data_IF_297375956832
#
_entry.id   IF_297375956832
#
_cell.length_a   1.000
_cell.length_b   1.000
_cell.length_c   1.000
_cell.angle_alpha   90.00
_cell.angle_beta   90.00
_cell.angle_gamma   90.00
#
_symmetry.space_group_name_H-M   'P 1'
#
loop_
_entity.id
_entity.type
_entity.pdbx_description
1 polymer ?
#
# COMPACT_ATOMS: atom_id res chain seq x y z
N UNK A 1 -39.94 -15.78 -48.09
CA UNK A 1 -39.32 -14.30 -49.08
C UNK A 1 -39.51 -13.07 -48.23
N UNK A 2 -38.48 -13.06 -47.04
CA UNK A 2 -38.11 -11.45 -46.07
C UNK A 2 -37.26 -11.22 -46.19
N UNK A 3 -37.23 -10.20 -46.69
CA UNK A 3 -35.78 -8.99 -46.90
C UNK A 3 -35.16 -8.75 -45.33
N UNK A 4 -34.18 -8.98 -45.09
CA UNK A 4 -33.67 -8.43 -43.62
C UNK A 4 -32.74 -7.01 -44.05
N UNK A 5 -33.14 -6.13 -43.76
CA UNK A 5 -32.63 -4.50 -43.79
C UNK A 5 -31.67 -4.75 -42.53
N UNK A 6 -30.06 -4.83 -43.10
CA UNK A 6 -29.24 -4.58 -41.82
C UNK A 6 -28.72 -3.04 -42.08
N UNK A 7 -29.13 -2.43 -41.13
CA UNK A 7 -28.92 -1.13 -40.60
C UNK A 7 -27.23 -0.50 -40.30
N UNK A 8 -26.25 -0.68 -40.73
CA UNK A 8 -25.06 -0.61 -40.48
C UNK A 8 -25.19 0.94 -39.86
N UNK A 9 -25.16 0.99 -38.74
CA UNK A 9 -25.32 2.83 -37.85
C UNK A 9 -23.41 3.31 -38.46
N UNK A 10 -22.75 4.02 -39.22
CA UNK A 10 -21.73 4.59 -38.96
C UNK A 10 -21.65 5.70 -37.93
N UNK A 11 -20.83 5.38 -37.14
CA UNK A 11 -20.26 6.29 -35.91
C UNK A 11 -19.38 7.03 -36.97
N UNK A 12 -19.65 8.27 -37.29
CA UNK A 12 -18.54 9.48 -37.22
C UNK A 12 -17.93 10.08 -36.29
N UNK A 13 -16.88 9.85 -36.04
CA UNK A 13 -15.91 10.05 -35.30
C UNK A 13 -15.51 11.36 -35.67
N UNK A 14 -15.68 12.43 -34.88
CA UNK A 14 -15.44 14.03 -35.69
C UNK A 14 -14.16 14.13 -34.93
N UNK A 15 -13.32 13.65 -35.35
CA UNK A 15 -11.71 14.29 -35.13
C UNK A 15 -11.77 16.01 -35.03
N UNK A 16 -12.02 16.80 -33.84
CA UNK A 16 -12.04 18.10 -34.12
C UNK A 16 -10.75 18.30 -33.97
N UNK A 17 -9.41 18.61 -35.20
CA UNK A 17 -8.02 19.25 -34.94
C UNK A 17 -8.42 20.70 -34.77
N UNK A 18 -8.32 20.90 -33.08
CA UNK A 18 -8.61 22.56 -32.31
C UNK A 18 -7.88 22.52 -31.75
N UNK A 19 -5.96 23.03 -31.49
CA UNK A 19 -5.43 23.40 -30.46
C UNK A 19 -5.89 23.83 -29.60
N UNK A 20 -6.94 23.81 -28.86
CA UNK A 20 -7.30 24.83 -27.51
C UNK A 20 -6.73 24.53 -26.73
N UNK A 21 -6.03 25.48 -25.80
CA UNK A 21 -4.99 24.97 -24.84
C UNK A 21 -5.51 24.77 -23.47
N UNK A 22 -5.69 23.63 -23.30
CA UNK A 22 -5.86 23.48 -21.69
C UNK A 22 -6.42 24.69 -20.61
N UNK A 23 -7.38 24.95 -20.39
CA UNK A 23 -7.59 25.64 -19.81
C UNK A 23 -7.23 25.83 -17.85
N UNK A 24 -7.13 24.71 -17.78
CA UNK A 24 -6.62 24.02 -16.36
C UNK A 24 -5.21 24.60 -16.26
N UNK A 25 -3.91 24.97 -17.11
CA UNK A 25 -2.55 25.51 -17.30
C UNK A 25 -2.81 26.70 -16.31
N UNK A 26 -3.94 27.53 -16.52
CA UNK A 26 -3.76 29.32 -16.44
C UNK A 26 -4.64 29.04 -14.23
N UNK A 27 -4.79 27.63 -13.92
CA UNK A 27 -4.78 27.80 -12.58
C UNK A 27 -3.52 26.43 -11.92
N UNK A 28 -3.69 27.09 -10.83
CA UNK A 28 -3.35 26.09 -9.44
C UNK A 28 -3.78 26.47 -8.07
N UNK A 29 -3.72 25.14 -7.43
CA UNK A 29 -3.81 25.15 -6.31
C UNK A 29 -2.50 25.83 -5.21
N UNK A 30 -2.89 26.96 -4.36
CA UNK A 30 -2.08 27.30 -3.13
C UNK A 30 -2.57 27.17 -1.90
N UNK A 31 -1.57 26.54 -1.52
CA UNK A 31 -1.70 26.22 0.12
C UNK A 31 -0.95 27.08 1.12
N UNK A 32 -1.23 27.71 2.41
CA UNK A 32 -0.54 28.20 3.06
C UNK A 32 0.70 27.50 3.49
N UNK A 33 0.68 26.41 3.87
CA UNK A 33 1.76 25.58 4.10
C UNK A 33 1.89 24.44 3.18
N UNK A 34 3.16 24.06 3.22
CA UNK A 34 3.90 22.44 2.36
C UNK A 34 3.69 21.26 3.04
N UNK A 35 3.93 21.51 4.71
CA UNK A 35 3.83 20.33 5.35
C UNK A 35 2.56 20.64 5.98
N UNK A 36 1.11 19.70 6.20
CA UNK A 36 0.21 19.41 6.60
C UNK A 36 0.00 18.21 7.40
N UNK A 37 -1.40 18.68 8.70
CA UNK A 37 -1.07 17.60 9.69
C UNK A 37 -2.38 16.99 9.73
N UNK A 38 -2.66 15.70 9.77
CA UNK A 38 -4.39 15.53 10.12
C UNK A 38 -5.07 16.32 10.95
N UNK A 39 -6.21 16.45 10.74
CA UNK A 39 -6.32 17.61 11.26
C UNK A 39 -6.62 18.79 11.49
N UNK A 40 -5.52 19.00 10.67
CA UNK A 40 -5.23 21.10 10.96
C UNK A 40 -6.43 21.13 9.83
N UNK A 41 -6.29 22.49 9.97
CA UNK A 41 -6.88 23.82 9.25
C UNK A 41 -6.06 24.34 8.97
N UNK A 42 -6.53 24.56 7.45
CA UNK A 42 -5.35 25.39 6.46
C UNK A 42 -5.80 26.09 5.47
N UNK A 43 -5.13 27.21 4.75
CA UNK A 43 -5.92 28.07 4.10
C UNK A 43 -5.83 27.36 2.64
N UNK A 44 -6.78 27.57 1.93
CA UNK A 44 -6.52 27.33 0.19
C UNK A 44 -7.32 28.30 -0.71
N UNK A 45 -6.51 28.18 -1.90
CA UNK A 45 -6.81 29.17 -3.09
C UNK A 45 -6.84 28.57 -4.11
N UNK A 46 -7.86 29.15 -5.13
CA UNK A 46 -7.46 28.71 -6.36
C UNK A 46 -6.89 30.00 -7.15
N UNK A 47 -5.58 29.60 -7.41
CA UNK A 47 -4.83 30.82 -8.27
C UNK A 47 -5.26 30.85 -9.14
N UNK A 48 -5.45 31.65 -10.09
CA UNK A 48 -6.22 32.38 -11.51
C UNK A 48 -5.06 33.41 -12.19
N UNK A 49 -4.27 32.77 -13.19
CA UNK A 49 -3.16 33.51 -13.90
C UNK A 49 -4.17 34.61 -14.65
N UNK A 50 -5.17 34.54 -14.79
CA UNK A 50 -5.71 35.33 -16.46
C UNK A 50 -7.26 35.92 -15.75
N UNK A 51 -7.32 36.00 -14.85
CA UNK A 51 -8.59 36.52 -13.92
C UNK A 51 -10.26 35.97 -15.00
N UNK A 52 -9.94 34.85 -14.96
CA UNK A 52 -10.88 33.98 -15.94
C UNK A 52 -12.55 33.58 -15.18
N UNK A 53 -13.39 33.93 -15.25
CA UNK A 53 -14.60 34.08 -14.72
C UNK A 53 -14.59 32.04 -14.55
N UNK A 54 -15.14 31.75 -13.03
CA UNK A 54 -14.97 30.71 -12.62
C UNK A 54 -16.22 30.48 -12.05
N UNK A 55 -16.98 29.48 -11.42
CA UNK A 55 -18.17 29.05 -11.28
C UNK A 55 -18.15 27.51 -10.55
N UNK A 56 -18.94 27.28 -8.90
CA UNK A 56 -19.01 26.35 -8.57
C UNK A 56 -17.21 25.40 -7.87
N UNK A 57 -17.05 26.42 -7.69
CA UNK A 57 -15.26 25.46 -7.15
C UNK A 57 -15.38 24.71 -6.16
N UNK A 58 -15.09 23.63 -5.61
CA UNK A 58 -15.29 23.22 -4.63
C UNK A 58 -13.78 22.13 -4.47
N UNK A 59 -13.20 21.65 -3.67
CA UNK A 59 -12.01 21.07 -3.02
C UNK A 59 -12.09 19.84 -2.63
N UNK A 60 -11.44 18.48 -3.42
CA UNK A 60 -11.49 17.34 -3.27
C UNK A 60 -9.91 16.61 -2.24
N UNK A 61 -10.27 15.97 -1.96
CA UNK A 61 -9.01 14.90 -1.09
C UNK A 61 -9.12 13.66 -1.11
N UNK A 62 -8.30 13.08 -2.08
CA UNK A 62 -8.72 10.99 -2.63
C UNK A 62 -10.40 11.21 -2.96
N UNK A 63 -10.73 12.17 -3.19
CA UNK A 63 -12.50 12.09 -4.16
C UNK A 63 -13.63 11.94 -2.81
N UNK A 64 -13.09 12.70 -1.85
CA UNK A 64 -14.11 12.80 -0.15
C UNK A 64 -14.04 14.87 -0.34
N UNK A 65 -15.29 15.33 -0.72
CA UNK A 65 -14.98 16.41 -0.81
C UNK A 65 -15.14 17.20 0.76
N UNK A 66 -13.75 18.29 0.75
CA UNK A 66 -13.51 19.47 1.97
C UNK A 66 -14.14 20.65 1.25
N UNK A 67 -15.47 20.51 2.73
CA UNK A 67 -15.63 22.34 2.83
C UNK A 67 -14.71 23.43 2.66
N UNK A 68 -15.00 24.09 2.29
CA UNK A 68 -14.43 25.62 2.94
C UNK A 68 -15.06 26.58 3.36
N UNK A 69 -14.57 26.76 4.92
CA UNK A 69 -14.91 27.49 5.88
C UNK A 69 -14.08 28.49 5.75
N UNK A 70 -14.10 30.22 5.61
CA UNK A 70 -13.74 31.29 5.76
C UNK A 70 -12.17 31.08 5.06
N UNK A 71 -12.42 30.20 3.72
CA UNK A 71 -10.90 30.37 3.32
C UNK A 71 -10.32 29.27 3.40
N UNK A 72 -10.70 28.28 3.91
CA UNK A 72 -9.63 27.25 4.59
C UNK A 72 -10.38 26.11 5.05
N UNK A 73 -9.56 24.77 4.55
CA UNK A 73 -10.18 23.52 4.44
C UNK A 73 -9.69 22.60 5.62
N UNK A 74 -10.16 21.94 6.29
CA UNK A 74 -9.67 20.90 7.38
C UNK A 74 -9.36 19.50 6.55
N UNK A 75 -8.17 19.26 7.18
CA UNK A 75 -7.35 17.87 6.57
C UNK A 75 -7.97 16.58 7.38
N UNK A 76 -9.10 16.47 7.48
CA UNK A 76 -9.82 15.20 8.05
C UNK A 76 -9.79 14.22 7.00
N UNK A 77 -8.98 13.37 7.24
CA UNK A 77 -8.23 12.15 6.10
C UNK A 77 -8.42 10.88 7.41
N UNK A 78 -8.66 9.75 7.39
CA UNK A 78 -8.76 8.23 7.81
C UNK A 78 -7.06 7.63 7.70
N UNK A 79 -6.14 8.03 6.44
CA UNK A 79 -4.93 7.92 6.42
C UNK A 79 -4.24 8.45 6.17
N UNK A 80 -3.17 8.64 6.20
CA UNK A 80 -1.61 9.72 6.22
C UNK A 80 -1.01 9.44 4.89
N UNK A 81 -0.01 9.99 4.48
CA UNK A 81 0.60 9.95 3.50
C UNK A 81 0.54 10.98 2.26
N UNK A 82 1.10 10.57 1.10
CA UNK A 82 0.69 11.00 -0.14
C UNK A 82 -0.67 11.34 -0.36
N UNK A 83 -1.26 12.38 -0.47
CA UNK A 83 -2.69 12.57 -1.23
C UNK A 83 -2.78 13.53 -2.32
N UNK A 84 -4.00 13.65 -2.99
CA UNK A 84 -4.29 14.30 -4.35
C UNK A 84 -5.35 15.19 -3.92
N UNK A 85 -4.97 16.23 -3.57
CA UNK A 85 -6.04 17.83 -3.58
C UNK A 85 -6.39 18.03 -5.04
N UNK A 86 -7.37 17.78 -5.40
CA UNK A 86 -8.09 18.35 -7.05
C UNK A 86 -9.14 19.41 -6.19
N UNK A 87 -9.23 20.70 -6.86
CA UNK A 87 -10.20 21.65 -7.44
C UNK A 87 -10.88 21.43 -8.52
N UNK A 88 -12.42 20.87 -8.28
CA UNK A 88 -12.87 21.34 -9.16
C UNK A 88 -14.17 22.76 -9.49
N UNK A 89 -14.16 22.94 -10.58
CA UNK A 89 -15.02 24.33 -11.01
C UNK A 89 -15.67 24.14 -12.70
N UNK A 90 -16.32 25.08 -12.69
CA UNK A 90 -16.52 25.21 -14.08
C UNK A 90 -16.01 26.65 -14.53
N UNK A 91 -15.52 26.65 -15.86
CA UNK A 91 -15.65 27.90 -17.05
C UNK A 91 -16.55 27.83 -18.19
N UNK A 92 -17.40 28.64 -18.09
CA UNK A 92 -19.08 28.63 -18.40
C UNK A 92 -19.26 27.61 -18.35
N UNK A 93 -19.95 26.72 -18.89
CA UNK A 93 -20.28 25.26 -18.99
C UNK A 93 -19.14 23.90 -18.91
N UNK A 94 -18.25 24.43 -19.11
CA UNK A 94 -17.19 23.54 -19.30
C UNK A 94 -16.69 23.12 -17.74
N UNK A 95 -16.56 21.65 -17.31
CA UNK A 95 -15.95 21.56 -16.00
C UNK A 95 -14.48 21.36 -16.19
N UNK A 96 -13.78 21.62 -15.10
CA UNK A 96 -12.51 21.67 -15.27
C UNK A 96 -11.67 21.43 -14.41
N UNK A 97 -10.60 20.41 -14.02
CA UNK A 97 -10.23 20.34 -12.51
C UNK A 97 -8.34 20.19 -12.81
N UNK A 98 -8.08 20.74 -11.56
CA UNK A 98 -6.46 21.22 -11.23
C UNK A 98 -6.07 20.07 -9.72
N UNK A 99 -5.22 19.49 -9.88
CA UNK A 99 -4.51 18.78 -9.00
C UNK A 99 -3.30 19.66 -8.26
N UNK A 100 -3.29 18.90 -7.20
CA UNK A 100 -1.83 19.07 -6.51
C UNK A 100 -1.62 17.96 -5.28
N UNK A 101 -0.24 17.56 -5.57
CA UNK A 101 0.15 16.24 -4.96
C UNK A 101 0.32 16.85 -3.10
N UNK A 102 0.01 16.70 -2.50
CA UNK A 102 0.06 17.27 -0.92
C UNK A 102 0.76 16.24 -0.18
N UNK A 103 1.34 16.56 1.19
CA UNK A 103 1.31 15.20 2.19
C UNK A 103 0.69 15.57 3.58
N UNK A 104 0.20 14.66 3.80
CA UNK A 104 -0.61 14.52 5.01
C UNK A 104 0.11 13.70 6.15
N UNK A 105 0.79 14.02 7.11
CA UNK A 105 1.23 13.75 8.27
C UNK A 105 0.61 13.54 9.50
N UNK A 106 0.95 12.82 10.52
CA UNK A 106 0.55 12.78 11.32
C UNK A 106 0.06 13.96 12.47
N UNK A 107 -0.59 14.13 13.00
CA UNK A 107 -0.94 15.29 14.18
C UNK A 107 0.27 15.52 15.08
N UNK A 108 0.93 14.42 16.03
CA UNK A 108 1.55 14.37 16.89
C UNK A 108 2.67 13.75 16.57
N UNK A 109 3.80 13.71 17.21
CA UNK A 109 4.86 12.86 17.02
C UNK A 109 4.83 11.30 17.97
N UNK A 110 5.49 10.21 17.09
CA UNK A 110 5.00 9.08 17.64
C UNK A 110 5.72 9.13 19.04
N UNK A 111 4.84 7.86 19.79
CA UNK A 111 5.64 7.38 20.87
C UNK A 111 6.86 6.31 20.94
N UNK A 112 7.59 6.54 21.84
CA UNK A 112 9.01 5.84 21.52
C UNK A 112 8.61 4.92 22.92
N UNK A 113 8.66 3.64 22.48
CA UNK A 113 8.65 2.50 23.18
C UNK A 113 9.96 1.86 23.73
N UNK A 114 10.29 1.11 24.94
CA UNK A 114 11.45 0.70 25.21
C UNK A 114 11.28 -0.60 25.40
N UNK A 115 12.00 -2.06 25.44
CA UNK A 115 11.94 -3.18 25.27
C UNK A 115 13.01 -3.64 26.47
N UNK A 116 12.49 -4.70 26.73
CA UNK A 116 13.17 -5.76 27.83
C UNK A 116 13.09 -7.26 27.22
N UNK A 117 14.47 -7.83 26.86
CA UNK A 117 14.32 -9.44 26.71
C UNK A 117 14.32 -10.06 27.83
N UNK A 118 13.38 -10.64 27.52
CA UNK A 118 12.82 -11.83 28.53
C UNK A 118 13.17 -13.04 28.65
N UNK A 119 13.97 -13.44 27.20
CA UNK A 119 14.32 -15.38 27.13
C UNK A 119 15.21 -14.61 26.02
N UNK A 120 15.94 -15.75 25.45
CA UNK A 120 17.48 -15.95 24.26
C UNK A 120 17.11 -17.30 23.88
N UNK A 121 16.46 -17.73 22.68
CA UNK A 121 16.84 -19.24 22.55
C UNK A 121 17.80 -19.26 21.55
N UNK A 122 18.57 -20.53 21.17
CA UNK A 122 19.55 -20.63 20.02
C UNK A 122 18.38 -20.91 18.36
N UNK A 123 19.32 -20.59 17.57
CA UNK A 123 18.82 -20.27 16.07
C UNK A 123 19.74 -20.80 15.30
N UNK A 124 19.95 -21.15 14.49
CA UNK A 124 21.09 -21.83 13.18
C UNK A 124 21.44 -20.24 12.60
N UNK A 125 22.69 -20.08 12.93
CA UNK A 125 23.13 -18.76 12.63
C UNK A 125 23.69 -19.08 10.62
N UNK A 126 23.57 -20.31 9.87
CA UNK A 126 23.47 -20.89 8.67
C UNK A 126 22.11 -19.63 8.04
N UNK A 127 20.65 -19.33 9.02
CA UNK A 127 19.96 -18.98 8.11
C UNK A 127 20.02 -17.87 8.52
N UNK A 128 19.63 -17.00 6.81
CA UNK A 128 19.31 -16.01 6.49
C UNK A 128 18.23 -15.54 6.49
N UNK A 129 17.48 -15.20 8.08
CA UNK A 129 15.68 -15.06 8.28
C UNK A 129 15.43 -14.00 7.47
N UNK A 130 14.28 -13.95 6.94
CA UNK A 130 13.26 -12.92 6.46
C UNK A 130 11.85 -13.24 6.70
N UNK A 131 11.77 -13.97 7.43
CA UNK A 131 9.83 -13.84 8.28
C UNK A 131 10.15 -15.18 9.12
N UNK A 132 9.32 -14.88 10.13
CA UNK A 132 8.97 -15.68 11.77
C UNK A 132 7.42 -15.50 12.01
N UNK A 133 6.95 -16.39 12.37
CA UNK A 133 6.04 -16.73 13.03
C UNK A 133 5.35 -17.82 13.52
N UNK A 134 4.83 -17.29 14.76
CA UNK A 134 4.07 -18.67 16.02
C UNK A 134 3.33 -18.86 15.50
N UNK A 135 2.64 -20.14 15.24
CA UNK A 135 1.74 -21.14 15.03
C UNK A 135 1.59 -22.37 15.44
N UNK A 136 0.14 -23.00 16.83
CA UNK A 136 0.45 -23.82 17.24
C UNK A 136 1.55 -24.24 18.45
N UNK A 137 3.00 -23.39 19.12
CA UNK A 137 3.32 -23.76 19.72
C UNK A 137 4.84 -23.84 18.62
N UNK A 138 4.99 -23.71 17.50
CA UNK A 138 5.83 -24.17 16.22
C UNK A 138 6.17 -22.28 15.91
N UNK A 139 7.82 -22.67 16.09
CA UNK A 139 7.73 -21.57 15.00
C UNK A 139 8.75 -21.90 13.46
N UNK A 140 7.98 -20.73 12.66
CA UNK A 140 7.73 -21.15 11.41
C UNK A 140 9.17 -20.11 10.61
N UNK A 141 9.63 -20.58 10.02
CA UNK A 141 11.03 -19.43 9.63
C UNK A 141 10.92 -19.76 7.93
N UNK A 142 10.84 -18.22 7.42
CA UNK A 142 11.54 -18.04 5.96
C UNK A 142 12.82 -17.63 6.29
N UNK A 143 13.61 -18.49 5.31
CA UNK A 143 14.66 -17.43 5.40
C UNK A 143 14.87 -17.18 3.96
N UNK A 144 16.14 -16.42 3.89
CA UNK A 144 16.64 -15.57 2.12
C UNK A 144 17.48 -16.18 1.97
N UNK A 145 17.87 -16.24 0.43
CA UNK A 145 19.43 -16.59 -0.45
C UNK A 145 18.85 -17.38 -1.92
N UNK A 146 19.17 -16.69 -2.86
CA UNK A 146 19.35 -17.43 -4.09
C UNK A 146 20.02 -18.75 -4.25
N UNK A 147 19.28 -19.65 -4.47
CA UNK A 147 20.05 -20.50 -4.41
C UNK A 147 20.14 -21.71 -2.57
N UNK A 148 19.49 -20.73 -1.85
CA UNK A 148 19.34 -21.59 0.00
C UNK A 148 18.38 -20.75 0.59
N UNK A 149 16.96 -20.30 -0.05
CA UNK A 149 15.82 -20.03 0.33
C UNK A 149 15.32 -21.25 1.08
N UNK A 150 14.45 -21.07 2.17
CA UNK A 150 13.65 -22.10 2.98
C UNK A 150 12.46 -21.95 3.16
N UNK A 151 11.44 -22.40 3.74
CA UNK A 151 10.67 -22.64 4.45
C UNK A 151 10.44 -23.71 5.29
N UNK A 152 10.77 -23.45 7.19
CA UNK A 152 11.06 -23.77 8.15
C UNK A 152 10.05 -24.10 9.07
N UNK A 153 10.03 -25.51 9.82
CA UNK A 153 9.26 -25.41 11.40
C UNK A 153 10.52 -25.85 11.98
N UNK A 154 10.26 -24.97 12.69
CA UNK A 154 11.53 -24.90 13.93
C UNK A 154 10.91 -25.06 15.38
N UNK A 155 11.53 -26.03 16.39
CA UNK A 155 11.49 -25.87 17.59
C UNK A 155 12.04 -24.61 17.97
N UNK A 156 11.27 -23.70 18.43
CA UNK A 156 11.87 -22.57 19.11
C UNK A 156 12.99 -22.65 20.30
N UNK A 157 12.40 -23.38 20.98
CA UNK A 157 13.33 -23.52 22.49
C UNK A 157 14.59 -24.05 22.18
N UNK A 158 15.20 -24.78 21.04
CA UNK A 158 16.07 -25.65 21.05
C UNK A 158 16.82 -25.51 19.74
N UNK A 159 15.97 -24.84 18.47
CA UNK A 159 16.88 -24.00 17.63
C UNK A 159 16.59 -25.51 16.54
N UNK A 160 16.23 -26.63 16.66
CA UNK A 160 16.12 -27.87 16.05
C UNK A 160 15.14 -27.37 14.89
N UNK A 161 15.22 -27.87 13.49
CA UNK A 161 14.63 -27.58 12.10
C UNK A 161 13.73 -28.78 12.52
N UNK A 162 12.36 -28.78 12.69
CA UNK A 162 11.82 -30.05 12.34
C UNK A 162 11.08 -30.45 11.17
N UNK A 163 10.90 -29.30 9.96
CA UNK A 163 10.92 -29.90 8.57
C UNK A 163 11.44 -28.87 8.15
N UNK A 164 11.75 -29.08 6.72
CA UNK A 164 12.22 -27.66 6.12
C UNK A 164 11.85 -28.21 4.42
N UNK A 165 11.12 -27.19 3.81
CA UNK A 165 11.36 -27.37 2.09
C UNK A 165 12.28 -25.85 1.94
N UNK A 166 12.83 -26.25 0.56
CA UNK A 166 13.96 -25.86 -0.35
C UNK A 166 12.82 -24.97 -1.18
N UNK A 167 13.14 -23.86 -1.69
CA UNK A 167 12.73 -22.84 -2.86
C UNK A 167 13.34 -22.92 -3.83
N UNK A 168 12.83 -22.63 -5.07
CA UNK A 168 13.71 -22.71 -6.12
C UNK A 168 14.77 -21.86 -6.06
N UNK A 169 16.02 -21.97 -7.23
CA UNK A 169 17.07 -21.24 -6.70
C UNK A 169 17.17 -20.10 -6.88
N UNK A 170 16.44 -19.53 -7.99
CA UNK A 170 15.87 -18.30 -8.77
C UNK A 170 15.56 -17.58 -7.75
N UNK A 171 14.60 -17.77 -7.09
CA UNK A 171 13.98 -17.21 -5.81
C UNK A 171 14.92 -16.63 -4.74
N UNK A 172 14.46 -15.72 -4.37
CA UNK A 172 14.76 -14.98 -2.28
C UNK A 172 13.70 -15.03 -1.95
N UNK A 173 13.80 -15.75 -0.81
CA UNK A 173 12.29 -16.01 0.51
C UNK A 173 12.46 -14.57 0.98
N UNK A 174 11.04 -14.18 1.39
CA UNK A 174 11.16 -12.97 2.11
C UNK A 174 10.02 -13.44 3.50
N UNK A 175 9.23 -12.13 3.59
CA UNK A 175 8.58 -12.54 5.31
C UNK A 175 7.19 -13.71 4.66
N UNK A 176 6.70 -13.93 5.68
CA UNK A 176 5.67 -15.05 6.13
C UNK A 176 4.48 -14.37 6.50
N UNK A 177 3.37 -15.14 6.73
CA UNK A 177 2.18 -15.31 7.91
C UNK A 177 1.47 -15.98 7.81
N UNK A 178 0.52 -16.52 8.48
CA UNK A 178 -0.02 -17.82 8.71
C UNK A 178 -1.58 -17.10 8.54
N UNK A 179 -2.03 -18.06 8.01
CA UNK A 179 -3.98 -17.38 8.20
C UNK A 179 -4.78 -18.86 7.62
N UNK A 180 -5.91 -19.07 8.25
CA UNK A 180 -6.56 -20.23 7.48
C UNK A 180 -5.77 -21.54 7.15
N UNK A 181 -5.21 -22.21 8.64
CA UNK A 181 -4.34 -22.98 8.24
C UNK A 181 -3.41 -23.48 6.25
N UNK A 182 -3.36 -22.01 6.35
CA UNK A 182 -1.75 -22.01 5.27
C UNK A 182 -1.13 -20.64 5.48
N UNK A 183 0.28 -21.10 4.66
CA UNK A 183 1.34 -20.71 4.97
C UNK A 183 1.40 -19.68 4.09
N UNK A 184 1.42 -18.50 3.90
CA UNK A 184 2.22 -17.21 2.80
C UNK A 184 3.01 -16.58 2.80
N UNK A 185 3.91 -16.68 1.66
CA UNK A 185 5.31 -16.54 1.59
C UNK A 185 5.77 -15.23 0.57
N UNK A 186 6.42 -14.88 0.30
CA UNK A 186 6.89 -13.43 -0.05
C UNK A 186 7.97 -14.62 -0.83
N UNK A 187 8.37 -13.07 -2.09
CA UNK A 187 9.73 -13.47 -2.59
C UNK A 187 9.91 -11.89 -2.77
N UNK A 188 11.73 -11.47 -2.83
CA UNK A 188 11.98 -10.31 -3.26
C UNK A 188 12.38 -10.58 -4.87
N UNK A 189 11.73 -9.31 -5.51
CA UNK A 189 11.96 -9.11 -6.84
C UNK A 189 11.85 -10.53 -8.14
N UNK A 190 10.82 -10.58 -7.03
CA UNK A 190 10.14 -12.04 -8.62
C UNK A 190 8.81 -11.98 -8.77
N UNK A 191 8.00 -10.56 -8.55
CA UNK A 191 6.52 -10.35 -8.30
C UNK A 191 5.77 -11.58 -8.09
N UNK A 192 6.28 -12.64 -7.29
CA UNK A 192 5.29 -13.45 -6.47
C UNK A 192 5.77 -13.94 -5.03
N UNK A 193 4.56 -14.80 -4.97
CA UNK A 193 4.63 -15.27 -3.28
C UNK A 193 4.09 -16.71 -3.77
N UNK A 194 4.24 -17.33 -2.64
CA UNK A 194 3.44 -18.84 -2.45
C UNK A 194 2.68 -19.25 -1.14
N UNK A 195 1.86 -20.11 -1.37
CA UNK A 195 0.94 -20.80 -0.51
C UNK A 195 0.98 -22.30 -0.01
N UNK A 196 0.99 -22.13 0.74
CA UNK A 196 1.35 -23.80 1.54
C UNK A 196 0.39 -24.39 2.46
N UNK A 197 0.27 -25.32 2.35
CA UNK A 197 -0.06 -26.28 3.17
C UNK A 197 0.38 -26.15 4.62
N UNK A 198 -0.20 -25.92 5.66
CA UNK A 198 0.70 -25.66 7.22
C UNK A 198 1.08 -27.01 7.82
N UNK A 199 0.08 -27.57 7.72
CA UNK A 199 0.46 -29.00 7.89
C UNK A 199 1.71 -30.57 7.59
N UNK A 200 1.66 -29.85 6.37
CA UNK A 200 2.87 -30.41 5.75
C UNK A 200 4.17 -29.79 4.84
N UNK A 201 3.71 -28.18 4.55
CA UNK A 201 4.96 -27.67 4.19
C UNK A 201 4.36 -28.02 2.38
N UNK A 202 3.57 -28.55 1.49
CA UNK A 202 3.15 -28.67 0.30
C UNK A 202 2.82 -27.27 -0.09
N UNK A 203 3.29 -27.13 -1.02
CA UNK A 203 2.81 -25.79 -1.88
C UNK A 203 1.72 -26.15 -3.03
N UNK A 204 0.37 -25.25 -2.37
CA UNK A 204 -0.58 -25.63 -2.85
C UNK A 204 -0.79 -24.58 -4.29
N UNK A 205 -0.36 -23.22 -4.01
CA UNK A 205 -0.20 -22.21 -5.24
C UNK A 205 0.73 -21.29 -5.37
N UNK A 206 1.22 -20.57 -6.67
CA UNK A 206 1.55 -19.15 -6.69
C UNK A 206 0.84 -18.13 -6.25
N UNK A 207 1.14 -16.94 -6.65
CA UNK A 207 0.30 -15.73 -6.82
C UNK A 207 1.24 -14.61 -6.84
N UNK A 208 0.31 -14.12 -8.05
CA UNK A 208 1.35 -12.46 -8.26
C UNK A 208 0.80 -11.42 -7.58
N UNK A 209 2.17 -10.48 -7.73
CA UNK A 209 1.83 -8.97 -7.02
C UNK A 209 1.28 -8.23 -7.97
N UNK A 210 0.59 -6.93 -7.52
CA UNK A 210 -0.48 -6.32 -8.44
C UNK A 210 0.17 -4.97 -8.56
N UNK A 211 0.18 -4.04 -7.88
CA UNK A 211 0.96 -2.64 -7.95
C UNK A 211 2.82 -2.69 -6.91
N UNK A 212 2.78 -3.48 -6.06
CA UNK A 212 3.77 -3.50 -5.62
C UNK A 212 4.77 -4.72 -6.51
N UNK A 213 5.89 -4.11 -6.58
CA UNK A 213 7.00 -5.23 -7.49
C UNK A 213 7.75 -5.74 -6.65
N UNK A 214 8.25 -5.67 -5.33
CA UNK A 214 8.88 -6.54 -4.00
C UNK A 214 7.68 -7.24 -3.38
N UNK A 215 8.28 -8.14 -2.30
CA UNK A 215 7.66 -8.78 -0.89
C UNK A 215 8.87 -8.89 -0.05
N UNK A 216 8.32 -8.15 1.04
CA UNK A 216 9.23 -8.06 2.14
C UNK A 216 8.74 -8.41 3.39
N UNK A 217 8.08 -8.39 3.92
CA UNK A 217 7.77 -8.47 5.15
C UNK A 217 5.90 -8.92 4.81
N UNK A 218 5.51 -9.89 6.03
CA UNK A 218 3.55 -10.09 5.92
C UNK A 218 3.65 -10.08 7.49
N UNK A 219 2.14 -9.47 7.76
CA UNK A 219 1.85 -10.44 9.29
C UNK A 219 0.34 -10.38 8.42
N UNK A 220 -0.75 -10.99 9.43
CA UNK A 220 -2.27 -10.37 9.28
C UNK A 220 -3.08 -10.18 10.58
N UNK A 221 -4.08 -9.76 10.96
CA UNK A 221 -5.01 -9.81 11.60
C UNK A 221 -6.19 -10.53 11.63
N UNK A 222 -6.24 -11.41 11.36
CA UNK A 222 -7.00 -12.76 11.47
C UNK A 222 -8.27 -12.29 10.04
N UNK A 223 -8.21 -11.19 9.21
CA UNK A 223 -9.23 -10.82 8.11
C UNK A 223 -8.49 -10.42 6.96
N UNK A 224 -7.42 -9.82 7.11
CA UNK A 224 -6.64 -8.98 6.01
C UNK A 224 -5.18 -9.36 5.92
N UNK A 225 -4.74 -9.90 5.36
CA UNK A 225 -2.79 -9.80 5.35
C UNK A 225 -2.24 -8.72 4.73
N UNK A 226 -1.35 -8.42 5.76
CA UNK A 226 -0.56 -6.81 5.66
C UNK A 226 0.83 -6.82 4.47
N UNK A 227 1.34 -6.37 4.24
CA UNK A 227 2.27 -6.38 2.88
C UNK A 227 3.51 -5.46 2.90
N UNK A 228 4.65 -5.41 3.07
CA UNK A 228 5.35 -4.43 2.90
C UNK A 228 5.98 -4.46 1.56
N UNK A 229 6.80 -4.10 1.04
CA UNK A 229 7.33 -4.00 -0.59
C UNK A 229 9.19 -3.08 -0.72
N UNK A 230 9.20 -2.41 0.75
CA UNK A 230 10.37 -1.98 0.98
C UNK A 230 9.88 -0.22 0.36
N UNK A 231 8.70 0.48 -0.06
CA UNK A 231 8.42 1.79 0.01
C UNK A 231 7.55 1.98 1.12
N UNK A 232 7.03 2.94 1.17
CA UNK A 232 6.46 3.80 2.41
C UNK A 232 4.91 3.03 2.59
N UNK A 233 4.79 2.16 1.91
CA UNK A 233 3.20 1.52 1.65
C UNK A 233 3.20 0.29 2.46
N UNK A 234 1.99 -0.26 3.54
CA UNK A 234 1.48 -1.20 3.06
C UNK A 234 0.48 -1.74 2.95
N UNK A 235 0.05 -2.70 2.20
CA UNK A 235 -0.45 -3.04 1.32
C UNK A 235 -1.45 -4.12 1.91
N UNK A 236 -2.90 -3.81 1.39
CA UNK A 236 -3.87 -4.73 2.03
C UNK A 236 -4.14 -5.72 1.24
N UNK A 237 -3.73 -7.37 1.43
CA UNK A 237 -4.01 -8.08 0.46
C UNK A 237 -5.64 -8.99 1.05
N UNK A 238 -6.18 -9.13 0.04
CA UNK A 238 -7.77 -10.11 0.11
C UNK A 238 -6.82 -11.62 0.68
N UNK A 239 -7.45 -12.43 1.46
CA UNK A 239 -6.75 -13.57 2.05
C UNK A 239 -7.14 -14.79 1.23
N UNK A 240 -8.35 -14.65 0.56
CA UNK A 240 -8.54 -15.42 -0.81
C UNK A 240 -7.94 -15.60 -1.92
N UNK A 241 -8.05 -14.24 -2.53
CA UNK A 241 -8.19 -13.68 -3.74
C UNK A 241 -6.17 -13.97 -3.74
N UNK A 242 -5.77 -12.79 -2.97
CA UNK A 242 -4.55 -12.61 -2.79
C UNK A 242 -3.65 -11.30 -3.91
N UNK A 243 -4.91 -10.78 -3.80
CA UNK A 243 -5.18 -9.26 -4.77
C UNK A 243 -4.81 -8.19 -4.06
N UNK A 244 -4.01 -7.39 -4.35
CA UNK A 244 -3.63 -5.86 -3.19
C UNK A 244 -5.11 -5.06 -3.90
N UNK A 245 -5.61 -4.59 -2.53
CA UNK A 245 -7.24 -4.16 -2.13
C UNK A 245 -6.55 -3.01 -1.98
N UNK A 246 -5.76 -2.11 -1.63
CA UNK A 246 -5.25 -0.79 -1.52
C UNK A 246 -4.30 -0.79 -0.40
N UNK A 247 -4.00 0.48 0.08
CA UNK A 247 -2.41 0.13 1.14
C UNK A 247 -2.76 1.35 2.34
N UNK A 248 -2.08 1.52 3.11
CA UNK A 248 -2.01 2.61 4.17
C UNK A 248 -0.57 3.54 3.43
N UNK A 249 0.05 4.67 4.08
CA UNK A 249 1.72 4.61 4.07
C UNK A 249 1.82 5.15 5.27
N UNK A 250 3.27 4.50 5.53
CA UNK A 250 3.78 4.86 7.43
C UNK A 250 4.00 6.30 7.19
N UNK A 251 4.25 7.10 8.15
CA UNK A 251 4.38 8.50 8.43
C UNK A 251 4.36 9.20 9.50
N UNK A 252 5.24 9.89 9.77
CA UNK A 252 5.37 10.42 11.62
C UNK A 252 4.40 12.06 11.47
N UNK A 253 4.96 12.64 11.94
CA UNK A 253 4.38 14.35 12.31
C UNK A 253 5.75 14.90 11.88
N UNK A 254 6.82 14.37 10.98
CA UNK A 254 8.14 14.96 10.42
C UNK A 254 7.77 14.46 9.02
N UNK A 255 7.67 13.04 8.91
CA UNK A 255 8.14 12.34 7.47
C UNK A 255 7.81 11.44 7.23
N UNK A 256 7.54 11.22 5.93
CA UNK A 256 6.87 9.40 5.39
C UNK A 256 7.98 8.76 5.43
N UNK A 257 8.04 7.70 6.29
CA UNK A 257 9.29 6.29 6.23
C UNK A 257 8.89 5.66 5.01
N UNK A 258 9.61 5.18 4.72
CA UNK A 258 9.95 3.83 3.64
C UNK A 258 10.44 2.83 4.70
N UNK A 259 11.15 2.06 3.92
CA UNK A 259 11.83 0.27 4.15
C UNK A 259 11.40 -0.39 5.60
N UNK A 260 10.37 -0.62 5.73
CA UNK A 260 9.65 -1.39 6.49
C UNK A 260 9.85 -2.92 6.15
N UNK A 261 10.37 -3.51 6.69
CA UNK A 261 10.51 -5.12 6.72
C UNK A 261 9.83 -5.89 6.78
N UNK A 262 10.24 -6.70 7.82
CA UNK A 262 9.65 -7.59 8.25
C UNK A 262 8.62 -7.32 9.10
N UNK A 263 7.54 -7.83 9.54
CA UNK A 263 6.00 -7.32 9.66
C UNK A 263 5.24 -8.29 10.62
N UNK A 264 5.24 -7.91 12.13
CA UNK A 264 4.10 -8.74 13.31
C UNK A 264 2.96 -7.97 13.20
N UNK A 265 2.07 -8.95 13.25
CA UNK A 265 0.19 -7.61 13.72
C UNK A 265 0.49 -8.61 15.18
N UNK A 266 0.07 -7.41 16.30
CA UNK A 266 0.11 -7.96 17.75
C UNK A 266 -0.71 -6.52 18.04
N UNK A 267 -1.90 -7.07 18.31
CA UNK A 267 -3.32 -6.39 19.82
C UNK A 267 -3.69 -5.00 18.77
N UNK A 268 -3.84 -4.84 17.21
CA UNK A 268 -4.39 -4.05 16.73
C UNK A 268 -3.14 -2.84 16.28
N UNK A 269 -1.85 -2.91 16.45
CA UNK A 269 -0.62 -2.50 15.92
C UNK A 269 0.04 -3.32 15.04
N UNK A 270 0.61 -3.03 13.84
CA UNK A 270 1.75 -3.65 13.29
C UNK A 270 3.17 -2.85 13.82
N UNK A 271 3.85 -4.22 13.71
CA UNK A 271 5.56 -3.83 14.14
C UNK A 271 6.62 -4.28 12.93
N UNK A 272 7.26 -3.05 12.84
CA UNK A 272 8.00 -3.46 11.71
C UNK A 272 9.96 -3.15 12.09
N UNK A 273 10.49 -3.94 11.77
CA UNK A 273 11.79 -3.73 11.59
C UNK A 273 12.00 -2.86 10.06
N UNK A 274 13.33 -1.81 10.49
CA UNK A 274 13.34 -0.80 9.40
C UNK A 274 15.53 -0.90 9.19
#
# INVERSE_FOLDING_TARGET
>A
MGKLFSITGALLFFLGCGGSADPAKHFSIQLENKAIQQNQQIGVALKNKKDIEISGLHYYLDGKELPVENGKITMDVPTLGNKTLVAKFNIEDQAVEVEKKVRVLAASAPEVYTYEIINSYPHDTGSYTQGLEFHGGILYESTGKRGASTVRKVNFETGEVLQQIDMDDSVFGEGITIMNDKLYQLTWQSDMGYVYNISNLEKIKNFTYGESREGWGLCNDGEKIFKSDGTEKIWFLNPETLEEQGHIEIATNKSIFNNANELEYVKGKIYANV
#
